data_IF_310099030260
#
_entry.id   IF_310099030260
#
_cell.length_a   1.000
_cell.length_b   1.000
_cell.length_c   1.000
_cell.angle_alpha   90.00
_cell.angle_beta   90.00
_cell.angle_gamma   90.00
#
_symmetry.space_group_name_H-M   'P 1'
#
loop_
_entity.id
_entity.type
_entity.pdbx_description
1 polymer ?
#
# COMPACT_ATOMS: atom_id res chain seq x y z
N UNK A 1 9.47 22.52 34.06
CA UNK A 1 8.48 22.85 34.44
C UNK A 1 7.60 22.70 32.51
N UNK A 2 6.10 22.17 32.96
CA UNK A 2 5.85 22.05 32.09
C UNK A 2 5.03 23.56 31.41
N UNK A 3 5.40 23.98 30.41
CA UNK A 3 5.20 25.64 29.69
C UNK A 3 3.91 24.61 28.61
N UNK A 4 2.69 25.45 28.67
CA UNK A 4 1.39 24.58 28.06
C UNK A 4 1.64 24.21 26.61
N UNK A 5 0.04 24.20 26.34
CA UNK A 5 0.33 23.81 24.64
C UNK A 5 0.23 25.02 23.68
N UNK A 6 0.75 25.53 22.90
CA UNK A 6 1.60 26.68 21.98
C UNK A 6 0.73 26.27 20.75
N UNK A 7 -0.24 27.02 20.30
CA UNK A 7 -0.97 26.93 19.12
C UNK A 7 0.13 28.22 17.26
N UNK A 8 0.23 27.21 16.95
CA UNK A 8 1.05 28.26 15.74
C UNK A 8 0.70 27.98 14.71
N UNK A 9 0.96 29.17 13.39
CA UNK A 9 0.48 28.62 12.41
C UNK A 9 1.74 27.88 11.21
N UNK A 10 0.39 26.76 11.22
CA UNK A 10 1.11 25.80 10.46
C UNK A 10 1.61 25.86 8.81
N UNK A 11 1.50 27.24 8.22
CA UNK A 11 1.83 28.19 6.60
C UNK A 11 2.83 28.36 7.11
N UNK A 12 3.53 28.36 7.74
CA UNK A 12 5.32 28.97 8.14
C UNK A 12 5.97 28.10 7.47
N UNK A 13 5.45 26.54 7.89
CA UNK A 13 6.22 25.18 7.65
C UNK A 13 6.70 25.07 6.38
N UNK A 14 8.09 24.30 6.15
CA UNK A 14 8.08 23.67 4.46
C UNK A 14 7.83 22.47 4.64
N UNK A 15 7.09 22.38 3.36
CA UNK A 15 6.67 20.84 2.99
C UNK A 15 7.32 20.77 1.62
N UNK A 16 7.48 19.37 1.47
CA UNK A 16 7.92 18.22 0.57
C UNK A 16 7.48 17.09 0.72
N UNK A 17 7.50 16.72 -0.57
CA UNK A 17 7.11 15.29 -0.62
C UNK A 17 7.87 14.63 -1.89
N UNK A 18 7.51 13.37 -2.06
CA UNK A 18 8.17 12.38 -3.26
C UNK A 18 7.07 11.16 -3.09
N UNK A 19 7.29 10.14 -4.19
CA UNK A 19 6.70 8.53 -4.23
C UNK A 19 7.78 7.85 -4.53
N UNK A 20 8.80 7.86 -4.21
CA UNK A 20 9.96 7.22 -4.48
C UNK A 20 10.55 6.64 -3.11
N UNK A 21 10.38 7.19 -1.93
CA UNK A 21 10.65 6.71 -0.89
C UNK A 21 10.09 5.07 -0.56
N UNK A 22 11.08 4.21 -0.36
CA UNK A 22 10.55 2.75 0.44
C UNK A 22 11.16 2.92 1.30
N UNK A 23 10.07 2.13 2.17
CA UNK A 23 10.84 1.79 3.71
C UNK A 23 9.85 0.05 3.53
N UNK A 24 10.96 -0.49 3.70
CA UNK A 24 11.10 -2.04 4.21
C UNK A 24 9.14 -2.71 4.97
N UNK A 25 9.15 -3.17 4.51
CA UNK A 25 7.86 -3.86 4.89
C UNK A 25 8.20 -4.57 6.86
N UNK A 26 9.31 -4.90 6.71
CA UNK A 26 9.71 -5.44 7.79
C UNK A 26 10.01 -3.90 9.10
N UNK A 27 10.16 -2.88 8.61
CA UNK A 27 10.30 -1.19 9.53
C UNK A 27 9.56 -0.99 10.33
N UNK A 28 8.07 -0.85 9.45
CA UNK A 28 6.40 -0.59 9.47
C UNK A 28 5.69 -1.12 9.40
N UNK A 29 5.28 -1.94 8.55
CA UNK A 29 4.28 -3.06 8.30
C UNK A 29 4.51 -4.69 8.22
N UNK A 30 4.04 -5.08 9.23
CA UNK A 30 3.92 -6.40 9.82
C UNK A 30 3.09 -7.06 9.00
N UNK A 31 3.32 -7.41 7.92
CA UNK A 31 2.97 -8.79 6.55
C UNK A 31 2.34 -9.89 6.73
N UNK A 32 2.76 -10.06 8.39
CA UNK A 32 2.00 -10.92 8.94
C UNK A 32 0.70 -10.91 9.21
N UNK A 33 0.02 -10.17 8.87
CA UNK A 33 -1.56 -10.15 8.84
C UNK A 33 -1.97 -10.86 7.33
N UNK A 34 -1.05 -10.89 6.84
CA UNK A 34 -1.67 -11.09 5.62
C UNK A 34 -1.62 -13.09 5.16
N UNK A 35 -2.00 -13.19 6.38
CA UNK A 35 -1.86 -14.72 6.31
C UNK A 35 -3.43 -15.21 5.29
N UNK A 36 -2.37 -15.86 4.20
CA UNK A 36 -3.35 -16.65 3.18
C UNK A 36 -3.80 -17.74 3.59
N UNK A 37 -4.85 -17.86 3.38
CA UNK A 37 -5.96 -18.81 4.11
C UNK A 37 -5.39 -20.39 3.30
N UNK A 38 -4.36 -20.41 2.83
CA UNK A 38 -3.88 -21.37 1.85
C UNK A 38 -3.03 -22.08 2.91
N UNK A 39 -2.78 -23.50 2.42
CA UNK A 39 -2.06 -24.57 2.96
C UNK A 39 -0.48 -24.90 2.41
N UNK A 40 -0.27 -24.26 1.36
CA UNK A 40 1.46 -24.56 1.12
C UNK A 40 2.64 -24.23 2.13
N UNK A 41 2.56 -22.79 2.25
CA UNK A 41 3.00 -22.69 3.81
C UNK A 41 2.03 -21.58 4.41
N UNK A 42 1.93 -22.43 5.89
CA UNK A 42 1.20 -21.87 6.90
C UNK A 42 1.95 -20.92 7.54
N UNK A 43 1.31 -19.81 8.31
CA UNK A 43 2.15 -19.33 9.33
C UNK A 43 2.73 -20.23 10.52
N UNK A 44 2.39 -21.65 10.71
CA UNK A 44 3.35 -22.71 11.82
C UNK A 44 4.84 -22.99 10.63
N UNK A 45 4.41 -22.94 9.55
CA UNK A 45 6.02 -23.09 9.16
C UNK A 45 6.72 -22.06 9.05
N UNK A 46 6.41 -20.95 9.02
CA UNK A 46 7.45 -19.45 9.37
C UNK A 46 7.96 -19.60 10.47
N UNK A 47 6.91 -19.95 12.00
CA UNK A 47 7.08 -20.05 13.04
C UNK A 47 8.35 -21.34 13.45
N UNK A 48 8.12 -22.36 12.93
CA UNK A 48 8.91 -23.17 12.81
C UNK A 48 10.24 -22.85 11.84
N UNK A 49 10.55 -21.73 11.21
CA UNK A 49 11.41 -21.87 10.33
C UNK A 49 11.71 -22.17 8.80
N UNK A 50 10.92 -22.86 8.66
CA UNK A 50 10.69 -23.86 7.32
C UNK A 50 11.39 -22.57 5.94
N UNK A 51 12.87 -23.13 5.29
CA UNK A 51 13.08 -22.70 4.48
C UNK A 51 12.45 -22.86 2.95
N UNK A 52 12.40 -21.72 2.39
CA UNK A 52 11.54 -21.92 0.80
C UNK A 52 12.60 -22.61 0.28
N UNK A 53 11.41 -23.40 -0.68
CA UNK A 53 12.06 -24.36 -1.59
C UNK A 53 12.47 -24.00 -3.11
N UNK A 54 13.97 -23.96 -2.67
CA UNK A 54 14.81 -23.13 -3.72
C UNK A 54 14.27 -23.42 -5.38
N UNK A 55 14.05 -24.73 -5.37
CA UNK A 55 13.45 -25.11 -6.94
C UNK A 55 11.97 -24.73 -7.23
N UNK A 56 11.30 -24.00 -6.22
CA UNK A 56 10.14 -23.59 -6.45
C UNK A 56 9.61 -22.57 -7.90
N UNK A 57 10.87 -22.14 -7.89
CA UNK A 57 10.51 -20.98 -9.60
C UNK A 57 10.58 -21.76 -10.71
N UNK A 58 11.18 -23.36 -10.68
CA UNK A 58 11.25 -24.23 -11.84
C UNK A 58 9.98 -24.93 -11.44
N UNK A 59 9.04 -25.20 -10.79
CA UNK A 59 8.12 -26.03 -10.39
C UNK A 59 6.97 -25.44 -10.01
N UNK A 60 6.82 -24.44 -9.68
CA UNK A 60 5.60 -23.64 -9.73
C UNK A 60 5.17 -23.22 -10.83
N UNK A 61 3.83 -23.55 -11.53
CA UNK A 61 2.90 -23.08 -12.78
C UNK A 61 2.06 -21.95 -12.41
N UNK A 62 1.97 -21.34 -13.36
CA UNK A 62 1.36 -20.02 -13.43
C UNK A 62 0.25 -20.11 -14.42
N UNK A 63 -0.85 -20.76 -14.17
CA UNK A 63 -2.31 -20.67 -15.65
C UNK A 63 -2.63 -19.37 -15.93
N UNK A 64 -3.32 -18.83 -17.00
CA UNK A 64 -4.04 -17.97 -17.58
C UNK A 64 -5.43 -18.94 -18.12
N UNK A 65 -6.15 -19.03 -17.58
CA UNK A 65 -7.53 -19.60 -18.21
C UNK A 65 -9.14 -18.75 -18.45
N UNK A 66 -10.35 -18.97 -18.51
CA UNK A 66 -11.41 -18.40 -18.49
C UNK A 66 -11.83 -17.82 -20.25
N UNK A 67 -12.03 -16.98 -20.14
CA UNK A 67 -12.45 -16.52 -21.49
C UNK A 67 -11.44 -15.56 -21.88
N UNK A 68 -10.05 -16.48 -22.64
CA UNK A 68 -9.25 -16.44 -23.74
C UNK A 68 -8.96 -17.75 -24.68
N UNK A 69 -8.34 -17.20 -25.53
CA UNK A 69 -7.99 -17.34 -26.85
C UNK A 69 -7.24 -19.10 -26.96
N UNK A 70 -6.44 -18.59 -25.84
CA UNK A 70 -5.00 -19.12 -26.25
C UNK A 70 -4.64 -19.73 -24.22
N UNK A 71 -5.53 -20.57 -23.59
CA UNK A 71 -4.95 -20.90 -22.06
C UNK A 71 -3.81 -21.24 -22.02
N UNK A 72 -3.15 -20.17 -21.02
CA UNK A 72 -1.56 -20.22 -21.09
C UNK A 72 -1.37 -21.50 -19.50
N UNK A 73 -0.11 -22.53 -19.74
CA UNK A 73 0.14 -22.48 -18.71
C UNK A 73 2.14 -22.56 -18.56
N UNK A 74 2.93 -22.01 -17.61
CA UNK A 74 4.06 -21.71 -17.21
C UNK A 74 4.36 -21.78 -16.45
N UNK A 75 5.64 -21.86 -15.90
CA UNK A 75 7.00 -21.86 -14.57
C UNK A 75 7.04 -20.40 -14.35
N UNK A 76 6.87 -20.20 -13.26
CA UNK A 76 7.41 -19.03 -13.02
C UNK A 76 9.38 -18.75 -13.75
N UNK A 77 10.29 -19.89 -13.67
CA UNK A 77 11.07 -19.25 -14.22
C UNK A 77 11.37 -18.85 -15.67
N UNK A 78 9.98 -19.99 -16.40
CA UNK A 78 9.96 -19.76 -17.94
C UNK A 78 9.46 -17.95 -17.98
N UNK A 79 8.83 -18.09 -17.39
CA UNK A 79 8.27 -16.62 -17.28
C UNK A 79 9.24 -15.37 -17.34
N UNK A 80 10.44 -16.05 -16.13
CA UNK A 80 11.11 -14.86 -16.09
C UNK A 80 12.54 -14.56 -17.12
N UNK A 81 12.69 -16.05 -17.77
CA UNK A 81 13.13 -16.21 -19.26
C UNK A 81 12.87 -15.58 -20.34
N UNK A 82 11.40 -15.89 -20.27
CA UNK A 82 10.94 -15.03 -21.43
C UNK A 82 11.67 -13.32 -21.31
N UNK A 83 12.07 -12.78 -20.50
CA UNK A 83 12.42 -11.59 -20.39
C UNK A 83 11.05 -10.44 -19.65
N UNK A 84 10.01 -10.91 -19.25
CA UNK A 84 8.68 -10.32 -19.02
C UNK A 84 8.46 -9.59 -18.17
N UNK A 85 9.78 -9.60 -17.38
CA UNK A 85 10.06 -9.00 -15.30
C UNK A 85 9.86 -7.54 -15.87
N UNK A 86 9.22 -6.93 -14.92
CA UNK A 86 9.68 -5.66 -14.68
C UNK A 86 9.48 -5.05 -13.49
N UNK A 87 10.48 -3.85 -13.07
CA UNK A 87 10.30 -3.56 -11.75
C UNK A 87 9.96 -1.95 -11.71
N UNK A 88 9.64 -1.80 -10.16
CA UNK A 88 8.75 -0.75 -9.90
C UNK A 88 8.64 -0.38 -8.94
N UNK A 89 8.08 0.80 -8.13
CA UNK A 89 7.66 1.05 -6.95
C UNK A 89 6.45 0.88 -6.76
N UNK A 90 5.76 0.39 -5.40
CA UNK A 90 4.10 -0.49 -5.51
C UNK A 90 4.04 -0.04 -4.08
N UNK A 91 2.70 0.69 -3.27
CA UNK A 91 2.55 0.32 -1.88
C UNK A 91 1.14 -0.61 -2.14
N UNK A 92 1.62 -0.98 -1.20
CA UNK A 92 0.95 -2.18 0.06
C UNK A 92 0.13 -1.60 0.85
N UNK A 93 -1.17 -1.71 0.95
CA UNK A 93 -1.53 -0.79 1.72
C UNK A 93 -3.12 -1.71 2.15
N UNK A 94 -2.88 -1.71 4.10
CA UNK A 94 -3.92 -2.79 4.66
C UNK A 94 -5.08 -2.11 5.04
N UNK A 95 -6.12 -2.74 4.34
CA UNK A 95 -7.59 -2.21 4.58
C UNK A 95 -8.23 -1.86 5.73
N UNK A 96 -7.82 -3.03 6.77
CA UNK A 96 -7.87 -2.64 8.58
C UNK A 96 -6.58 -1.83 9.15
N UNK A 97 -5.93 -0.91 8.25
CA UNK A 97 -5.08 0.06 9.16
C UNK A 97 -5.77 0.95 9.91
N UNK A 98 -5.82 1.35 11.09
CA UNK A 98 -6.43 2.01 11.27
C UNK A 98 -5.99 3.92 11.23
N UNK A 99 -6.88 4.77 10.99
CA UNK A 99 -6.58 6.57 10.97
C UNK A 99 -5.58 6.68 11.21
N UNK A 100 -4.78 6.90 11.39
CA UNK A 100 -2.95 7.53 12.24
C UNK A 100 -2.13 6.11 12.15
N UNK A 101 -2.67 4.70 11.50
CA UNK A 101 -1.74 3.51 11.73
C UNK A 101 -0.60 3.27 10.40
N UNK A 102 -0.03 2.51 10.92
CA UNK A 102 1.32 2.40 10.13
C UNK A 102 1.36 1.24 9.01
N UNK A 103 -0.20 0.32 8.53
CA UNK A 103 0.26 -0.95 8.09
C UNK A 103 0.07 -0.85 6.50
N UNK A 104 1.28 0.03 5.99
CA UNK A 104 1.82 0.34 4.92
C UNK A 104 2.63 0.17 4.22
N UNK A 105 3.38 -0.27 3.55
CA UNK A 105 4.83 -0.01 2.77
C UNK A 105 4.72 0.44 1.42
N UNK A 106 6.30 0.93 1.24
CA UNK A 106 6.15 1.58 -0.44
C UNK A 106 7.56 0.65 -0.54
N UNK A 107 7.35 -0.22 -1.88
CA UNK A 107 8.51 -1.30 -1.95
C UNK A 107 8.97 -0.97 -3.38
N UNK A 108 10.36 -1.38 -3.28
CA UNK A 108 10.51 -1.95 -4.70
C UNK A 108 10.34 -2.98 -5.28
N UNK A 109 9.09 -3.50 -5.88
CA UNK A 109 8.88 -4.54 -6.32
C UNK A 109 9.47 -4.77 -7.63
N UNK A 110 9.88 -6.84 -8.11
CA UNK A 110 9.84 -6.92 -9.61
C UNK A 110 8.63 -8.15 -9.61
N UNK A 111 8.45 -8.06 -10.83
CA UNK A 111 7.33 -9.54 -11.41
C UNK A 111 7.03 -9.30 -12.45
N UNK A 112 5.90 -9.95 -12.89
CA UNK A 112 5.69 -10.42 -14.35
C UNK A 112 4.27 -10.28 -14.59
N UNK A 113 4.21 -8.66 -15.07
CA UNK A 113 3.20 -7.76 -15.51
C UNK A 113 2.07 -8.36 -16.01
N UNK A 114 0.92 -8.59 -15.13
CA UNK A 114 -0.59 -9.59 -15.29
C UNK A 114 -0.80 -8.94 -16.97
N UNK A 115 -0.80 -7.97 -17.40
CA UNK A 115 -1.14 -7.39 -18.46
C UNK A 115 -0.48 -8.50 -20.31
N UNK A 116 0.60 -8.08 -19.65
CA UNK A 116 1.55 -9.36 -20.50
C UNK A 116 1.00 -10.61 -20.74
N UNK A 117 0.65 -11.03 -19.54
CA UNK A 117 0.15 -12.74 -19.76
C UNK A 117 -1.10 -12.84 -20.29
N UNK A 118 -1.76 -11.50 -19.98
CA UNK A 118 -3.78 -11.50 -20.59
C UNK A 118 -3.29 -11.15 -22.19
N UNK A 119 -2.39 -10.60 -22.59
CA UNK A 119 -2.08 -10.15 -24.06
C UNK A 119 -1.56 -11.45 -24.77
N UNK A 120 -0.54 -12.42 -23.89
CA UNK A 120 -0.57 -13.59 -24.28
C UNK A 120 -1.46 -14.76 -25.10
N UNK A 121 -2.25 -14.59 -23.58
CA UNK A 121 -3.84 -15.52 -23.86
C UNK A 121 -4.59 -14.96 -24.82
N UNK A 122 -4.70 -13.84 -25.03
CA UNK A 122 -5.73 -13.36 -26.04
C UNK A 122 -6.96 -12.81 -25.68
N UNK A 123 -7.57 -11.78 -24.10
CA UNK A 123 -8.50 -12.00 -23.27
C UNK A 123 -9.86 -11.47 -24.67
N UNK A 124 -11.27 -12.63 -24.52
CA UNK A 124 -12.07 -12.46 -25.15
C UNK A 124 -12.67 -11.69 -25.00
N UNK A 125 -13.92 -10.97 -26.16
CA UNK A 125 -14.60 -10.34 -26.30
C UNK A 125 -15.56 -10.30 -25.29
N UNK A 126 -16.19 -9.09 -24.11
CA UNK A 126 -16.57 -9.09 -23.88
C UNK A 126 -15.95 -9.83 -21.88
N UNK A 127 -15.14 -9.94 -22.03
CA UNK A 127 -14.69 -10.37 -20.55
C UNK A 127 -14.43 -8.91 -20.03
N UNK A 128 -14.54 -9.09 -18.78
CA UNK A 128 -14.71 -7.58 -17.88
C UNK A 128 -13.72 -7.26 -16.68
N UNK A 129 -13.15 -9.10 -16.07
CA UNK A 129 -12.52 -8.94 -14.69
C UNK A 129 -11.14 -10.29 -15.10
N UNK A 130 -10.11 -10.29 -14.52
CA UNK A 130 -9.73 -11.01 -13.98
C UNK A 130 -9.13 -11.41 -12.53
N UNK A 131 -9.36 -12.47 -11.62
CA UNK A 131 -9.27 -12.85 -10.70
C UNK A 131 -7.66 -13.48 -10.53
N UNK A 132 -7.28 -13.17 -9.63
CA UNK A 132 -5.84 -14.50 -9.14
C UNK A 132 -6.23 -15.08 -8.14
N UNK A 133 -6.06 -16.06 -8.23
CA UNK A 133 -6.26 -17.70 -7.87
C UNK A 133 -5.07 -18.07 -6.64
N UNK A 134 -4.42 -18.27 -5.41
CA UNK A 134 -3.57 -18.73 -4.96
C UNK A 134 -4.00 -20.59 -5.30
N UNK A 135 -2.75 -21.12 -4.49
CA UNK A 135 -2.69 -22.67 -4.84
C UNK A 135 -3.66 -23.36 -4.40
N UNK A 136 -4.72 -23.06 -2.78
CA UNK A 136 -5.41 -23.88 -2.56
C UNK A 136 -6.63 -23.10 -2.96
N UNK A 137 -7.54 -22.58 -4.26
CA UNK A 137 -8.43 -22.45 -4.65
C UNK A 137 -9.20 -21.39 -3.85
N UNK A 138 -8.69 -20.47 -2.47
CA UNK A 138 -8.93 -19.51 -2.16
C UNK A 138 -9.23 -18.75 -3.21
N UNK A 139 -10.79 -17.57 -3.12
CA UNK A 139 -10.86 -16.91 -4.14
C UNK A 139 -10.39 -15.57 -3.01
N UNK A 140 -9.58 -14.88 -4.65
CA UNK A 140 -9.34 -13.38 -4.05
C UNK A 140 -10.16 -12.20 -4.61
N UNK A 141 -10.01 -11.41 -4.58
CA UNK A 141 -10.50 -10.29 -5.24
C UNK A 141 -10.23 -9.98 -6.76
N UNK A 142 -11.35 -9.81 -7.25
CA UNK A 142 -11.21 -9.17 -9.34
C UNK A 142 -10.63 -8.18 -8.96
N UNK A 143 -9.63 -7.91 -10.18
CA UNK A 143 -9.46 -6.79 -10.86
C UNK A 143 -9.97 -6.43 -12.08
N UNK A 144 -10.93 -5.55 -12.45
CA UNK A 144 -11.18 -4.83 -13.41
C UNK A 144 -10.47 -4.97 -14.83
N UNK A 145 -10.63 -5.61 -15.98
CA UNK A 145 -9.98 -4.90 -17.53
C UNK A 145 -9.69 -3.95 -17.25
N UNK A 146 -10.79 -3.16 -17.01
CA UNK A 146 -10.51 -1.44 -17.27
C UNK A 146 -9.84 -0.79 -16.30
N UNK A 147 -9.86 -1.11 -15.13
CA UNK A 147 -8.41 -0.75 -13.99
C UNK A 147 -7.20 -0.93 -14.28
N UNK A 148 -6.98 -2.25 -14.80
CA UNK A 148 -5.54 -3.00 -15.79
C UNK A 148 -5.09 -2.34 -16.91
N UNK A 149 -6.10 -1.30 -17.15
CA UNK A 149 -5.69 -0.74 -18.86
C UNK A 149 -4.42 0.43 -18.19
N UNK A 150 -4.60 1.30 -17.18
CA UNK A 150 -3.96 2.62 -16.96
C UNK A 150 -3.27 2.35 -15.46
N UNK A 151 -3.20 1.46 -14.71
CA UNK A 151 -2.39 0.69 -13.53
C UNK A 151 -1.96 -0.54 -13.74
N UNK A 152 -0.68 -0.46 -12.97
CA UNK A 152 0.74 -1.64 -13.07
C UNK A 152 -0.16 -2.77 -11.85
N UNK A 153 -0.13 -3.90 -12.78
CA UNK A 153 -0.55 -4.71 -11.49
C UNK A 153 0.83 -6.35 -12.20
N UNK A 154 1.52 -6.38 -10.73
CA UNK A 154 2.67 -7.54 -10.79
C UNK A 154 2.50 -9.02 -10.45
N UNK A 155 2.57 -9.91 -11.46
CA UNK A 155 2.94 -11.11 -10.47
C UNK A 155 4.26 -10.83 -9.74
N UNK A 156 3.98 -10.47 -8.21
CA UNK A 156 5.81 -10.21 -8.22
C UNK A 156 6.38 -11.23 -7.03
N UNK A 157 7.40 -11.56 -7.34
CA UNK A 157 8.67 -12.57 -6.77
C UNK A 157 9.95 -11.94 -6.31
N UNK A 158 10.03 -10.73 -6.37
CA UNK A 158 11.06 -10.29 -5.65
C UNK A 158 10.87 -8.84 -5.05
N UNK A 159 10.95 -8.24 -3.96
CA UNK A 159 10.65 -7.48 -2.77
C UNK A 159 11.99 -6.39 -2.36
N UNK A 160 12.47 -5.35 -2.37
CA UNK A 160 13.20 -4.52 -2.58
C UNK A 160 15.10 -5.67 -2.42
N UNK A 161 15.27 -6.54 -3.90
CA UNK A 161 16.05 -7.10 -4.34
C UNK A 161 16.25 -8.41 -3.77
N UNK A 162 15.30 -8.87 -2.55
CA UNK A 162 15.04 -10.45 -2.83
C UNK A 162 13.87 -11.23 -2.52
N UNK A 163 14.05 -12.50 -3.10
CA UNK A 163 13.11 -13.02 -3.24
C UNK A 163 12.28 -13.19 -2.12
N UNK A 164 10.57 -13.09 -2.30
CA UNK A 164 9.45 -12.88 -1.24
C UNK A 164 10.06 -14.11 0.28
N UNK A 165 9.55 -13.92 0.99
CA UNK A 165 9.65 -14.87 2.12
C UNK A 165 8.49 -15.89 2.23
N UNK A 166 7.91 -16.96 3.20
CA UNK A 166 7.09 -17.75 3.11
C UNK A 166 6.00 -17.01 3.57
N UNK A 167 6.12 -15.85 5.22
CA UNK A 167 5.05 -15.33 5.33
C UNK A 167 4.43 -13.98 3.85
N UNK A 168 5.70 -13.96 3.26
CA UNK A 168 5.10 -12.68 2.20
C UNK A 168 4.49 -13.96 0.61
N UNK A 169 4.17 -14.85 0.83
CA UNK A 169 3.37 -15.84 -0.22
C UNK A 169 4.70 -16.48 -1.44
N UNK A 170 5.54 -16.56 -0.70
CA UNK A 170 6.83 -17.18 -1.86
C UNK A 170 6.35 -18.55 -2.25
N UNK A 171 6.49 -18.55 -3.79
CA UNK A 171 7.32 -17.74 -4.84
C UNK A 171 6.77 -16.83 -5.56
N UNK A 172 5.54 -16.86 -5.46
CA UNK A 172 4.88 -15.28 -5.94
C UNK A 172 3.68 -14.88 -5.13
N UNK A 173 3.65 -13.39 -5.35
CA UNK A 173 2.09 -12.73 -4.91
C UNK A 173 2.08 -11.99 -6.17
N UNK A 174 0.60 -11.77 -6.03
CA UNK A 174 -0.17 -10.38 -6.61
C UNK A 174 -0.07 -9.21 -6.24
N UNK A 175 0.22 -8.39 -7.21
CA UNK A 175 0.18 -6.60 -6.30
C UNK A 175 -0.57 -5.87 -7.18
N UNK A 176 -1.21 -5.24 -6.82
CA UNK A 176 -2.34 -4.36 -7.85
C UNK A 176 -2.39 -2.96 -7.58
N UNK A 177 -1.67 -1.96 -8.41
CA UNK A 177 -1.38 -0.54 -7.90
C UNK A 177 -3.33 0.15 -7.75
N UNK A 178 -3.07 0.83 -6.36
CA UNK A 178 -4.20 1.55 -5.97
C UNK A 178 -5.14 0.56 -5.38
N UNK A 179 -4.95 -0.69 -5.18
CA UNK A 179 -6.24 -1.30 -4.48
C UNK A 179 -5.48 -1.80 -3.32
N UNK A 180 -6.62 -2.42 -2.48
CA UNK A 180 -5.95 -2.67 -0.80
C UNK A 180 -5.43 -4.21 -0.80
N UNK A 181 -4.86 -4.50 0.33
CA UNK A 181 -4.00 -5.51 0.23
C UNK A 181 -4.78 -7.15 0.45
N UNK A 182 -5.55 -6.83 0.18
CA UNK A 182 -6.82 -8.08 -0.06
C UNK A 182 -6.67 -8.47 -1.66
N UNK A 183 -6.10 -7.62 -2.46
CA UNK A 183 -6.02 -7.78 -3.85
C UNK A 183 -4.45 -8.54 -4.19
N UNK A 184 -3.31 -8.31 -3.05
CA UNK A 184 -2.19 -9.15 -3.18
C UNK A 184 -2.09 -10.84 -2.46
N UNK A 185 -2.98 -11.44 -3.16
CA UNK A 185 -2.95 -12.78 -3.06
C UNK A 185 -1.59 -12.97 -3.21
N UNK A 186 -1.39 -14.31 -1.62
CA UNK A 186 -0.28 -14.88 -2.10
C UNK A 186 -0.42 -16.10 -2.40
N UNK A 187 0.97 -16.79 -3.44
CA UNK A 187 1.21 -17.83 -4.06
C UNK A 187 -0.13 -17.99 -5.06
N UNK A 188 0.39 -17.03 -5.99
CA UNK A 188 -0.73 -17.06 -7.19
C UNK A 188 -0.14 -18.39 -7.89
N UNK A 189 -1.53 -19.32 -8.52
CA UNK A 189 -1.12 -20.29 -9.45
C UNK A 189 -2.10 -20.14 -10.48
N UNK A 190 -3.25 -19.16 -10.25
CA UNK A 190 -3.93 -18.83 -11.63
C UNK A 190 -4.64 -17.57 -11.48
N UNK A 191 -4.45 -17.64 -12.85
CA UNK A 191 -5.56 -16.03 -13.36
C UNK A 191 -6.76 -16.24 -14.14
N UNK A 192 -7.79 -16.13 -13.99
CA UNK A 192 -8.60 -16.54 -14.15
C UNK A 192 -10.07 -15.49 -14.77
N UNK A 193 -10.06 -15.26 -16.46
CA UNK A 193 -10.83 -14.38 -16.91
C UNK A 193 -12.05 -14.46 -16.75
N UNK A 194 -13.06 -13.81 -16.46
CA UNK A 194 -14.65 -13.86 -16.21
C UNK A 194 -15.45 -12.80 -17.28
N UNK A 195 -16.55 -13.25 -17.70
CA UNK A 195 -17.60 -11.84 -18.06
C UNK A 195 -18.68 -11.91 -17.49
N UNK A 196 -18.81 -11.99 -15.83
CA UNK A 196 -19.64 -11.85 -14.78
C UNK A 196 -18.79 -10.95 -13.60
N UNK A 197 -19.32 -10.42 -12.55
CA UNK A 197 -18.52 -9.93 -11.13
C UNK A 197 -18.71 -11.23 -10.41
N UNK A 198 -17.04 -11.19 -9.99
CA UNK A 198 -17.08 -12.10 -8.84
C UNK A 198 -17.31 -11.11 -7.75
N UNK A 199 -18.48 -11.83 -6.15
CA UNK A 199 -18.19 -11.40 -5.08
C UNK A 199 -17.66 -10.54 -4.07
N UNK A 200 -17.40 -9.75 -3.86
CA UNK A 200 -16.42 -8.79 -3.50
C UNK A 200 -16.81 -9.54 -1.76
N UNK A 201 -15.93 -10.20 -1.75
CA UNK A 201 -15.64 -10.81 0.38
C UNK A 201 -15.41 -9.91 1.49
N UNK A 202 -14.80 -8.70 0.89
CA UNK A 202 -14.31 -7.43 2.08
C UNK A 202 -15.65 -6.75 2.60
N UNK A 203 -16.55 -6.55 1.06
CA UNK A 203 -18.02 -6.35 1.18
C UNK A 203 -18.72 -6.82 2.02
N UNK A 204 -19.00 -8.01 1.38
CA UNK A 204 -19.68 -9.68 2.39
C UNK A 204 -19.53 -9.48 4.26
N UNK A 205 -17.67 -9.64 4.25
CA UNK A 205 -17.47 -9.48 5.56
C UNK A 205 -17.86 -8.14 6.41
N UNK A 206 -17.91 -7.38 5.63
CA UNK A 206 -18.51 -5.62 6.40
C UNK A 206 -17.32 -5.17 6.40
N UNK A 207 -16.33 -5.15 6.18
CA UNK A 207 -14.68 -4.50 5.90
C UNK A 207 -15.03 -3.21 5.21
N UNK A 208 -15.66 -3.23 3.94
CA UNK A 208 -16.11 -1.98 3.13
C UNK A 208 -17.24 -1.60 3.83
N UNK A 209 -17.18 -0.19 3.81
CA UNK A 209 -18.51 0.23 3.85
C UNK A 209 -19.37 0.49 2.66
N UNK A 210 -20.11 -0.34 2.67
CA UNK A 210 -21.20 -0.42 0.98
C UNK A 210 -21.69 0.79 1.12
N UNK A 211 -22.81 1.60 1.70
CA UNK A 211 -23.10 2.50 1.37
C UNK A 211 -22.01 4.03 0.79
N UNK A 212 -20.61 3.70 1.31
CA UNK A 212 -20.04 4.80 0.41
C UNK A 212 -18.97 3.98 -0.53
N UNK A 213 -18.81 2.74 -0.93
CA UNK A 213 -18.02 1.72 -2.05
C UNK A 213 -16.87 2.04 -1.29
N UNK A 214 -16.62 2.58 -0.31
CA UNK A 214 -14.77 2.71 0.06
C UNK A 214 -14.66 2.26 1.25
N UNK A 215 -12.63 1.86 1.07
CA UNK A 215 -12.75 1.39 2.91
C UNK A 215 -12.70 2.71 4.34
N UNK A 216 -12.54 2.17 4.78
CA UNK A 216 -12.71 3.05 6.62
C UNK A 216 -11.95 4.41 6.45
N UNK A 217 -10.92 3.63 6.13
CA UNK A 217 -9.67 4.21 6.21
C UNK A 217 -9.09 5.27 5.27
N UNK A 218 -10.17 5.65 4.31
CA UNK A 218 -9.33 6.11 2.81
C UNK A 218 -9.86 7.86 2.78
N UNK A 219 -9.04 8.57 2.81
CA UNK A 219 -7.98 8.41 2.63
C UNK A 219 -7.35 8.19 4.08
N UNK A 220 -6.19 8.09 4.11
CA UNK A 220 -5.33 7.85 5.65
C UNK A 220 -4.11 8.29 5.61
N UNK A 221 -3.41 8.72 6.77
CA UNK A 221 -2.13 9.67 6.72
C UNK A 221 -1.64 9.21 8.01
N UNK A 222 -0.66 9.03 8.32
CA UNK A 222 0.52 8.75 9.66
C UNK A 222 1.74 9.68 9.58
N UNK A 223 1.74 9.50 10.87
CA UNK A 223 3.46 10.61 11.16
C UNK A 223 4.21 9.39 11.65
N UNK A 224 5.77 9.14 11.17
CA UNK A 224 6.84 8.58 11.04
C UNK A 224 7.63 8.96 12.35
N UNK A 225 8.81 7.94 12.48
CA UNK A 225 9.59 8.18 13.58
C UNK A 225 9.81 9.06 14.81
N UNK A 226 8.56 9.76 14.67
CA UNK A 226 8.60 10.68 15.72
C UNK A 226 7.33 10.13 16.99
N UNK A 227 8.11 10.02 18.25
CA UNK A 227 7.22 9.46 19.57
C UNK A 227 6.76 10.49 19.97
N UNK A 228 5.73 10.17 20.73
CA UNK A 228 4.57 11.13 21.62
C UNK A 228 5.30 11.48 22.95
N UNK A 229 5.56 12.98 22.81
CA UNK A 229 6.49 13.84 23.82
C UNK A 229 7.93 14.01 23.76
N UNK A 230 8.11 13.24 22.17
CA UNK A 230 9.81 13.63 22.40
C UNK A 230 9.99 14.93 22.33
N UNK A 231 11.47 14.95 23.01
CA UNK A 231 11.73 16.44 23.01
C UNK A 231 12.60 17.11 21.90
N UNK A 232 12.33 18.03 21.27
CA UNK A 232 12.56 18.79 20.24
C UNK A 232 13.46 19.92 20.66
N UNK A 233 14.09 20.38 19.95
CA UNK A 233 15.17 22.12 20.17
C UNK A 233 13.78 22.96 19.60
N UNK A 234 13.66 23.88 20.49
CA UNK A 234 13.24 25.31 20.48
C UNK A 234 13.92 26.18 19.76
N UNK A 235 13.42 27.00 18.34
CA UNK A 235 14.05 28.15 17.98
C UNK A 235 14.91 27.03 16.81
N UNK A 236 15.07 25.94 17.06
CA UNK A 236 15.84 25.21 15.55
C UNK A 236 14.44 24.37 14.99
N UNK A 237 14.91 24.41 13.55
CA UNK A 237 14.01 23.50 12.57
C UNK A 237 13.41 21.95 13.28
N UNK A 238 12.63 21.30 13.43
CA UNK A 238 12.29 19.97 13.17
C UNK A 238 11.72 19.35 11.88
N UNK A 239 11.55 18.00 11.50
CA UNK A 239 11.19 17.99 10.22
C UNK A 239 10.69 16.65 11.12
N UNK A 240 8.98 16.32 10.32
CA UNK A 240 8.20 14.94 10.71
C UNK A 240 7.69 14.74 9.38
N UNK A 241 8.14 13.20 9.30
CA UNK A 241 7.70 12.92 7.90
C UNK A 241 6.69 11.64 8.30
N UNK A 242 6.03 11.26 7.21
CA UNK A 242 4.63 10.49 7.04
C UNK A 242 4.50 10.17 5.46
N UNK A 243 3.48 9.62 5.61
CA UNK A 243 2.27 8.87 4.20
C UNK A 243 1.00 9.47 4.33
N UNK A 244 0.63 9.72 2.85
CA UNK A 244 -1.00 9.99 2.61
C UNK A 244 -0.96 8.41 1.65
N UNK A 245 -2.02 8.30 1.99
CA UNK A 245 -2.72 7.00 0.90
C UNK A 245 -4.15 7.04 0.81
N UNK A 246 -4.64 7.20 -0.65
CA UNK A 246 -6.16 6.56 -0.24
C UNK A 246 -6.64 5.84 -1.66
N UNK A 247 -5.57 4.76 -1.76
CA UNK A 247 -6.05 3.31 -3.02
C UNK A 247 -6.03 4.14 -4.15
N UNK A 248 -7.43 3.85 -4.67
CA UNK A 248 -7.79 4.18 -6.31
C UNK A 248 -7.94 5.66 -5.93
N UNK A 249 -7.94 6.93 -5.25
CA UNK A 249 -7.93 7.52 -5.37
C UNK A 249 -6.56 8.97 -5.19
N UNK A 250 -5.68 9.50 -6.08
CA UNK A 250 -4.97 9.94 -5.90
C UNK A 250 -5.35 10.98 -4.48
N UNK A 251 -4.09 11.21 -3.64
CA UNK A 251 -3.51 12.87 -2.89
C UNK A 251 -3.07 13.70 -3.74
N UNK A 252 -4.18 14.90 -3.56
CA UNK A 252 -3.75 15.68 -4.20
C UNK A 252 -3.55 17.04 -3.30
N UNK A 253 -3.36 16.77 -2.19
CA UNK A 253 -2.57 17.93 -0.72
C UNK A 253 -2.52 17.00 0.24
N UNK A 254 -1.67 17.53 1.02
CA UNK A 254 -1.43 17.20 2.65
C UNK A 254 -2.35 18.29 3.38
N UNK A 255 -2.48 18.20 4.36
CA UNK A 255 -3.15 19.84 5.44
C UNK A 255 -2.42 19.22 7.22
N UNK A 256 -1.71 20.37 7.32
CA UNK A 256 -1.01 20.53 8.70
C UNK A 256 -1.76 21.69 9.80
N UNK A 257 -2.11 20.88 10.79
CA UNK A 257 -2.38 22.02 11.97
C UNK A 257 -1.53 22.37 12.95
N UNK A 258 -1.38 23.12 13.97
CA UNK A 258 -0.34 22.92 14.87
C UNK A 258 -0.82 23.91 15.76
N UNK A 259 -2.46 24.22 15.45
CA UNK A 259 -3.11 24.93 16.38
C UNK A 259 -4.52 23.90 17.44
N UNK A 260 -4.40 22.56 17.21
CA UNK A 260 -5.32 21.82 17.50
C UNK A 260 -6.56 21.49 16.37
N UNK A 261 -6.04 21.54 15.23
CA UNK A 261 -7.45 21.38 14.21
C UNK A 261 -7.95 22.37 13.46
N UNK A 262 -8.12 23.74 14.37
CA UNK A 262 -8.79 25.30 14.50
C UNK A 262 -8.35 25.81 12.61
N UNK A 263 -7.05 26.07 12.57
CA UNK A 263 -6.79 25.87 11.05
C UNK A 263 -6.19 25.03 10.40
N UNK A 264 -6.01 24.80 9.22
CA UNK A 264 -5.15 23.39 8.40
C UNK A 264 -4.46 24.59 7.19
N UNK A 265 -3.45 24.58 7.08
CA UNK A 265 -2.63 25.07 5.95
C UNK A 265 -2.36 23.69 4.85
N UNK A 266 -2.85 24.13 3.94
CA UNK A 266 -2.97 23.29 2.90
C UNK A 266 -1.71 23.08 1.91
N UNK A 267 -0.96 22.05 1.61
CA UNK A 267 -0.02 22.05 0.60
C UNK A 267 -0.05 20.95 -0.62
N UNK A 268 0.23 21.31 -1.76
CA UNK A 268 -0.41 20.36 -2.73
C UNK A 268 0.52 19.42 -3.38
N UNK A 269 0.30 18.48 -3.46
CA UNK A 269 0.66 16.97 -4.09
C UNK A 269 0.46 17.08 -5.39
N UNK A 270 0.97 17.85 -6.48
CA UNK A 270 1.14 18.12 -7.96
C UNK A 270 1.30 16.93 -8.59
N UNK A 271 0.90 16.29 -9.66
CA UNK A 271 1.58 14.87 -9.74
C UNK A 271 1.97 13.63 -9.56
N UNK A 272 1.09 13.09 -8.11
CA UNK A 272 0.47 12.32 -7.12
C UNK A 272 0.29 11.70 -8.08
N UNK A 273 0.61 10.08 -8.03
CA UNK A 273 -0.07 8.96 -8.74
C UNK A 273 -0.64 8.23 -7.62
N UNK A 274 -1.92 6.81 -7.88
CA UNK A 274 -2.29 6.21 -7.76
C UNK A 274 -1.32 4.93 -7.70
N UNK A 275 -1.11 3.93 -6.69
CA UNK A 275 -0.35 2.97 -6.87
C UNK A 275 1.03 2.98 -5.70
N UNK A 276 1.15 4.40 -5.55
CA UNK A 276 2.88 5.07 -4.78
C UNK A 276 2.09 5.51 -3.82
N UNK A 277 2.49 5.92 -2.82
CA UNK A 277 1.83 6.83 -1.48
C UNK A 277 2.51 8.39 -1.40
N UNK A 278 2.26 9.13 -1.04
CA UNK A 278 2.45 10.41 -0.58
C UNK A 278 3.75 10.57 0.26
N UNK A 279 4.79 10.29 0.46
CA UNK A 279 5.44 10.49 1.60
C UNK A 279 5.98 11.52 1.83
N UNK A 280 5.05 12.03 2.55
CA UNK A 280 5.80 13.85 3.35
C UNK A 280 6.32 14.09 4.03
N UNK A 281 7.32 15.27 4.09
CA UNK A 281 8.20 15.81 4.99
C UNK A 281 7.68 17.09 5.70
N UNK A 282 7.56 17.81 6.41
CA UNK A 282 6.78 19.09 7.22
C UNK A 282 8.13 19.67 8.51
N UNK A 283 8.35 20.54 7.64
CA UNK A 283 9.37 21.23 8.69
C UNK A 283 9.10 22.67 9.24
N UNK A 284 9.33 22.46 10.48
CA UNK A 284 8.50 23.51 11.46
C UNK A 284 9.37 24.00 12.15
N UNK A 285 9.52 25.46 12.80
CA UNK A 285 10.86 26.20 14.02
C UNK A 285 9.51 26.42 14.79
N UNK A 286 9.72 25.74 16.25
CA UNK A 286 9.22 26.58 17.27
C UNK A 286 9.77 27.68 17.99
N UNK A 287 8.92 28.88 17.74
CA UNK A 287 9.14 30.37 18.15
C UNK A 287 8.83 30.18 19.34
N UNK A 288 8.52 28.98 20.56
CA UNK A 288 8.62 29.71 21.79
C UNK A 288 8.84 28.35 22.44
N UNK A 289 9.66 28.03 23.72
CA UNK A 289 8.97 26.52 24.39
C UNK A 289 7.61 26.15 25.12
N UNK A 290 7.18 25.16 24.68
CA UNK A 290 5.89 24.64 24.90
C UNK A 290 6.05 23.23 23.82
N UNK A 291 4.61 22.42 24.77
CA UNK A 291 4.00 21.43 23.95
C UNK A 291 3.45 21.90 22.25
N UNK A 292 3.99 21.14 21.56
CA UNK A 292 3.23 21.39 20.03
C UNK A 292 2.45 20.26 19.86
N UNK A 293 1.66 20.05 19.11
CA UNK A 293 0.64 19.42 18.40
C UNK A 293 0.65 19.40 17.09
N UNK A 294 1.04 18.89 16.38
CA UNK A 294 1.09 18.32 14.86
C UNK A 294 -0.29 17.25 14.48
N UNK A 295 -1.25 17.87 13.99
CA UNK A 295 -2.15 16.85 13.18
C UNK A 295 -2.05 17.12 11.75
N UNK A 296 -2.04 16.28 11.02
CA UNK A 296 -1.81 15.74 9.69
C UNK A 296 -3.25 15.10 9.26
N UNK A 297 -3.92 15.41 7.80
CA UNK A 297 -4.81 15.35 6.88
C UNK A 297 -4.66 15.21 5.72
N UNK A 298 -5.10 14.19 4.96
CA UNK A 298 -4.81 14.01 3.74
C UNK A 298 -6.02 14.36 2.83
N UNK A 299 -5.94 14.97 1.32
CA UNK A 299 -6.96 15.80 0.06
C UNK A 299 -6.99 14.65 -0.71
N UNK A 300 -8.03 13.86 -1.02
CA UNK A 300 -8.11 13.20 -2.57
C UNK A 300 -8.54 14.39 -3.67
N UNK A 301 -8.27 13.66 -4.58
CA UNK A 301 -8.89 14.03 -5.79
C UNK A 301 -10.42 14.70 -5.74
N UNK A 302 -10.85 13.16 -5.83
CA UNK A 302 -12.67 13.16 -5.39
C UNK A 302 -13.26 14.25 -4.15
N UNK A 303 -12.14 15.10 -3.73
CA UNK A 303 -12.53 16.08 -2.12
C UNK A 303 -12.57 14.91 -1.48
N UNK A 304 -12.18 13.32 -0.88
CA UNK A 304 -12.45 13.29 0.81
C UNK A 304 -11.43 13.76 1.32
N UNK A 305 -11.37 13.97 2.51
CA UNK A 305 -10.92 14.15 3.86
C UNK A 305 -10.79 13.26 4.47
N UNK A 306 -9.07 13.00 4.94
CA UNK A 306 -9.15 12.03 6.25
C UNK A 306 -10.32 12.61 7.31
N UNK A 307 -10.78 11.52 8.39
CA UNK A 307 -12.76 11.70 8.68
C UNK A 307 -11.50 12.25 10.47
N UNK A 308 -10.23 11.12 10.28
CA UNK A 308 -9.99 11.15 11.58
C UNK A 308 -7.96 11.59 11.44
N UNK A 309 -7.80 12.96 11.42
CA UNK A 309 -6.19 13.44 11.14
C UNK A 309 -5.63 12.66 12.39
N UNK A 310 -4.40 12.33 11.49
CA UNK A 310 -2.71 11.95 12.28
C UNK A 310 -2.66 12.55 13.62
N UNK A 311 -2.33 12.39 14.76
CA UNK A 311 -1.87 13.11 15.59
C UNK A 311 -0.53 12.77 16.32
N UNK A 312 0.66 13.75 16.89
CA UNK A 312 1.20 13.73 17.45
C UNK A 312 1.50 15.07 18.37
N UNK A 313 2.25 14.84 19.51
CA UNK A 313 2.99 15.67 20.35
C UNK A 313 4.29 16.01 20.58
N UNK A 314 5.13 17.04 19.92
CA UNK A 314 6.17 17.05 20.83
C UNK A 314 6.38 18.14 21.83
N UNK A 315 7.49 17.98 22.51
CA UNK A 315 8.10 19.25 23.74
C UNK A 315 9.16 19.89 23.21
N UNK A 316 9.12 21.39 22.87
CA UNK A 316 10.23 22.07 22.24
C UNK A 316 10.43 22.97 23.66
N UNK A 317 11.96 22.53 24.04
CA UNK A 317 12.78 23.29 25.28
C UNK A 317 14.23 23.75 24.20
N UNK A 318 14.52 25.01 24.65
CA UNK A 318 15.79 25.66 24.45
C UNK A 318 16.75 24.88 25.47
N UNK A 319 18.00 25.11 24.49
CA UNK A 319 19.43 24.02 25.08
C UNK A 319 20.08 24.91 25.67
#
# INVERSE_FOLDING_TARGET
>A
RFRGIVDEDASKGIFSFDQTTTIAAEDIFSLNWLYGWNDYYRYQDFVEGVEPDPDAFKTWEISVEGMVDHPLTYTLQELIDMGLSETTIMTMHCTLDPPGGGLIANCEVKGIPIQKLLELAGVQEGAIEVYTMPIDDACTYPTTLEWLKDHEALLVYEVDGKPLSVLHGYPVQSWVAGMGAPNFAKQVSKLIVADAPVEDLYIYVGWVREEEGRYFNKPNTSIFFTQEGQIIDAYEPYTFEGFADAYDDPIVAVEFSLDRGKTWARFETDGAVVGKWVYWKYTFTPETEGAYVLMVRAVTESGLVSETPARIMVNAVAK
#
